data_IF_580073821854
#
_entry.id   IF_580073821854
#
_cell.length_a   1.000
_cell.length_b   1.000
_cell.length_c   1.000
_cell.angle_alpha   90.00
_cell.angle_beta   90.00
_cell.angle_gamma   90.00
#
_symmetry.space_group_name_H-M   'P 1'
#
loop_
_entity.id
_entity.type
_entity.pdbx_description
1 polymer ?
#
# COMPACT_ATOMS: atom_id res chain seq x y z
N UNK A 1 -14.32 -27.84 30.24
CA UNK A 1 -15.11 -29.06 30.47
C UNK A 1 -15.70 -29.18 31.68
N UNK A 2 -15.28 -29.49 32.57
CA UNK A 2 -16.02 -30.13 34.20
C UNK A 2 -17.14 -29.14 34.40
N UNK A 3 -17.54 -27.83 34.21
CA UNK A 3 -18.43 -26.40 34.25
C UNK A 3 -19.70 -27.18 33.60
N UNK A 4 -19.37 -27.53 32.25
CA UNK A 4 -20.27 -28.29 31.59
C UNK A 4 -21.11 -29.10 31.68
N UNK A 5 -20.47 -30.53 32.38
CA UNK A 5 -20.94 -31.51 33.11
C UNK A 5 -21.74 -31.48 34.19
N UNK A 6 -20.82 -30.37 35.25
CA UNK A 6 -22.02 -29.82 36.30
C UNK A 6 -23.26 -29.19 36.10
N UNK A 7 -23.16 -28.68 34.99
CA UNK A 7 -24.20 -28.35 34.56
C UNK A 7 -25.49 -28.42 33.83
N UNK A 8 -25.39 -29.98 33.65
CA UNK A 8 -26.15 -30.54 32.05
C UNK A 8 -26.11 -30.04 30.97
N UNK A 9 -25.11 -29.15 30.59
CA UNK A 9 -24.96 -28.63 29.13
C UNK A 9 -24.10 -29.59 28.56
N UNK A 10 -24.89 -29.28 27.21
CA UNK A 10 -23.99 -29.82 25.70
C UNK A 10 -22.44 -29.31 25.93
N UNK A 11 -22.01 -30.46 25.60
CA UNK A 11 -20.51 -29.63 25.53
C UNK A 11 -19.81 -29.42 23.57
N UNK A 12 -19.17 -28.15 23.48
CA UNK A 12 -19.21 -27.38 22.18
C UNK A 12 -17.55 -28.29 21.58
N UNK A 13 -17.57 -28.28 20.66
CA UNK A 13 -16.26 -28.54 19.81
C UNK A 13 -15.17 -27.44 20.21
N UNK A 14 -13.92 -28.17 20.65
CA UNK A 14 -13.18 -27.21 21.01
C UNK A 14 -11.80 -27.53 19.90
N UNK A 15 -11.66 -26.12 19.44
CA UNK A 15 -10.15 -26.33 18.52
C UNK A 15 -8.96 -25.28 19.11
N UNK A 16 -7.93 -25.48 19.54
CA UNK A 16 -6.81 -24.93 19.97
C UNK A 16 -5.98 -24.15 19.15
N UNK A 17 -5.76 -23.05 18.32
CA UNK A 17 -4.99 -22.50 17.37
C UNK A 17 -3.84 -22.49 18.23
N UNK A 18 -2.53 -22.63 17.53
CA UNK A 18 -1.65 -22.08 17.76
C UNK A 18 -0.92 -20.61 18.02
N UNK A 19 0.17 -20.96 19.20
CA UNK A 19 0.33 -19.44 19.65
C UNK A 19 1.24 -18.86 18.76
N UNK A 20 1.03 -17.56 18.25
CA UNK A 20 1.94 -16.56 17.28
C UNK A 20 3.33 -16.06 18.43
N UNK A 21 4.18 -16.78 17.73
CA UNK A 21 5.72 -16.22 18.31
C UNK A 21 6.13 -14.96 17.23
N UNK A 22 7.02 -14.48 17.76
CA UNK A 22 8.24 -13.95 17.28
C UNK A 22 8.95 -14.23 16.44
N UNK A 23 10.06 -13.49 15.60
CA UNK A 23 10.93 -14.42 14.59
C UNK A 23 11.78 -14.88 15.05
N UNK A 24 12.14 -14.30 16.75
CA UNK A 24 13.47 -15.25 17.83
C UNK A 24 12.58 -16.34 18.31
N UNK A 25 11.67 -16.67 18.04
CA UNK A 25 10.54 -17.50 18.46
C UNK A 25 10.02 -17.35 20.07
N UNK A 26 9.91 -16.50 20.47
CA UNK A 26 9.32 -16.01 21.87
C UNK A 26 8.20 -15.55 21.33
N UNK A 27 7.14 -15.96 22.42
CA UNK A 27 5.74 -16.01 22.62
C UNK A 27 5.93 -14.36 22.55
N UNK A 28 4.72 -14.08 21.05
CA UNK A 28 4.03 -12.63 21.16
C UNK A 28 3.36 -12.20 22.34
N UNK A 29 4.12 -10.52 22.32
CA UNK A 29 3.52 -10.12 23.62
C UNK A 29 3.36 -8.76 23.41
N UNK A 30 2.81 -7.83 23.82
CA UNK A 30 2.42 -6.12 23.75
C UNK A 30 3.56 -5.22 23.63
N UNK A 31 4.61 -6.01 24.51
CA UNK A 31 6.03 -5.23 24.62
C UNK A 31 7.00 -5.62 22.74
N UNK A 32 6.74 -6.55 22.26
CA UNK A 32 7.05 -6.57 20.83
C UNK A 32 6.40 -5.86 19.84
N UNK A 33 7.67 -5.14 19.32
CA UNK A 33 6.97 -3.97 17.96
C UNK A 33 5.73 -4.74 16.91
N UNK A 34 5.09 -3.51 16.80
CA UNK A 34 4.10 -3.61 15.92
C UNK A 34 2.91 -4.70 16.72
N UNK A 35 2.79 -4.73 18.04
CA UNK A 35 1.72 -5.75 19.04
C UNK A 35 0.16 -5.31 18.46
N UNK A 36 -0.47 -4.31 17.91
CA UNK A 36 -1.47 -3.85 17.47
C UNK A 36 -2.07 -4.02 15.96
N UNK A 37 -3.36 -4.34 15.46
CA UNK A 37 -3.78 -3.50 14.16
C UNK A 37 -3.64 -2.26 13.95
N UNK A 38 -3.43 -1.21 14.75
CA UNK A 38 -4.00 0.32 14.57
C UNK A 38 -1.70 0.40 13.77
N UNK A 39 -1.50 -0.71 14.43
CA UNK A 39 0.00 -0.24 14.11
C UNK A 39 0.85 -0.45 12.85
N UNK A 40 0.09 -1.37 12.46
CA UNK A 40 0.14 -1.71 10.51
C UNK A 40 -0.37 -1.05 10.09
N UNK A 41 -1.94 -0.48 10.57
CA UNK A 41 -2.24 0.62 9.89
C UNK A 41 -1.55 1.38 9.76
N UNK A 42 -1.36 2.03 10.63
CA UNK A 42 0.01 3.57 11.15
C UNK A 42 1.07 3.39 9.41
N UNK A 43 1.85 2.22 9.42
CA UNK A 43 2.41 2.06 8.48
C UNK A 43 2.17 1.79 6.99
N UNK A 44 1.02 1.68 7.10
CA UNK A 44 0.32 1.49 5.38
C UNK A 44 -0.07 0.03 4.70
N UNK A 45 -0.31 -0.44 6.07
CA UNK A 45 -0.38 -2.11 5.11
C UNK A 45 -2.16 -2.37 5.59
N UNK A 46 -2.46 -2.54 3.82
CA UNK A 46 -3.68 -2.97 3.77
C UNK A 46 -4.87 -3.90 4.57
N UNK A 47 -6.03 -3.49 4.56
CA UNK A 47 -6.59 -4.38 5.39
C UNK A 47 -6.75 -5.72 4.90
N UNK A 48 -6.88 -5.82 3.83
CA UNK A 48 -7.13 -7.17 2.75
C UNK A 48 -5.83 -7.75 2.69
N UNK A 49 -4.25 -7.28 2.90
CA UNK A 49 -2.86 -8.20 3.03
C UNK A 49 -2.58 -8.72 3.90
N UNK A 50 -3.58 -7.97 5.40
CA UNK A 50 -3.00 -8.32 6.73
C UNK A 50 -4.04 -9.52 7.22
N UNK A 51 -5.19 -9.37 6.30
CA UNK A 51 -6.70 -10.27 6.76
C UNK A 51 -6.03 -11.51 6.19
N UNK A 52 -5.24 -11.39 5.05
CA UNK A 52 -4.53 -12.92 4.54
C UNK A 52 -3.61 -13.32 5.12
N UNK A 53 -2.87 -12.23 5.50
CA UNK A 53 -1.39 -13.03 6.10
C UNK A 53 -2.10 -13.66 7.11
N UNK A 54 -2.82 -12.91 8.32
CA UNK A 54 -3.24 -13.78 9.65
C UNK A 54 -4.17 -15.33 9.39
N UNK A 55 -4.71 -15.22 8.20
CA UNK A 55 -5.22 -16.10 7.47
C UNK A 55 -4.63 -17.30 7.07
N UNK A 56 -3.35 -17.01 6.64
CA UNK A 56 -2.45 -17.92 6.45
C UNK A 56 -1.55 -18.63 8.24
N UNK A 57 -1.60 -17.44 8.82
CA UNK A 57 -0.69 -17.53 10.16
C UNK A 57 -1.30 -19.10 10.50
N UNK A 58 -0.75 -20.35 10.44
CA UNK A 58 -0.90 -21.42 11.05
C UNK A 58 -2.05 -21.99 10.04
N UNK A 59 -2.77 -21.74 8.94
CA UNK A 59 -3.43 -22.27 8.51
C UNK A 59 -3.08 -22.23 6.88
N UNK A 60 -3.17 -23.30 6.28
CA UNK A 60 -2.66 -23.80 4.68
C UNK A 60 -3.57 -24.39 4.30
N UNK A 61 -4.05 -24.01 2.70
CA UNK A 61 -4.64 -24.99 1.75
C UNK A 61 -4.13 -25.32 1.02
N UNK A 62 -3.14 -26.00 0.33
CA UNK A 62 -2.58 -26.59 -0.71
C UNK A 62 -1.36 -25.12 -0.86
N UNK A 63 -0.89 -24.98 -1.89
CA UNK A 63 0.10 -23.87 -2.75
C UNK A 63 -0.40 -22.46 -2.55
N UNK A 64 -1.62 -22.27 -2.34
CA UNK A 64 -2.50 -21.00 -2.23
C UNK A 64 -2.25 -19.89 -1.40
N UNK A 65 -1.71 -19.27 -1.67
CA UNK A 65 -1.19 -17.47 -0.43
C UNK A 65 -2.08 -16.43 -0.82
N UNK A 66 -2.80 -16.29 -1.68
CA UNK A 66 -3.74 -15.02 -1.15
C UNK A 66 -5.27 -15.53 -2.18
N UNK A 67 -5.87 -15.01 -0.95
CA UNK A 67 -7.31 -15.20 -0.99
C UNK A 67 -8.12 -14.17 -0.74
N UNK A 68 -9.65 -14.19 -1.34
CA UNK A 68 -10.61 -13.29 -1.98
C UNK A 68 -11.40 -13.73 -0.51
N UNK A 69 -11.78 -12.62 0.36
CA UNK A 69 -13.02 -13.13 1.74
C UNK A 69 -14.14 -14.04 1.15
N UNK A 70 -14.52 -14.33 0.38
CA UNK A 70 -15.55 -14.98 -0.45
C UNK A 70 -14.81 -16.64 0.20
N UNK A 71 -13.44 -16.49 -0.57
CA UNK A 71 -12.86 -17.90 -0.88
C UNK A 71 -12.01 -18.18 0.68
N UNK A 72 -11.85 -17.21 1.34
CA UNK A 72 -11.22 -17.40 2.74
C UNK A 72 -12.66 -18.15 3.44
N UNK A 73 -13.81 -18.15 3.32
CA UNK A 73 -14.96 -18.32 3.65
C UNK A 73 -14.95 -20.15 3.57
N UNK A 74 -14.95 -20.38 2.50
CA UNK A 74 -15.45 -21.48 1.54
C UNK A 74 -14.81 -22.47 1.73
N UNK A 75 -12.98 -21.96 1.99
CA UNK A 75 -12.22 -23.26 1.77
C UNK A 75 -11.72 -23.39 3.35
N UNK A 76 -12.16 -22.15 4.37
CA UNK A 76 -11.61 -22.59 5.42
C UNK A 76 -11.87 -24.02 6.60
N UNK A 77 -11.25 -23.99 7.14
CA UNK A 77 -11.37 -25.68 7.36
C UNK A 77 -10.59 -26.03 9.02
N UNK A 78 -10.85 -26.92 10.12
CA UNK A 78 -10.08 -27.04 10.87
C UNK A 78 -8.94 -27.74 10.48
N UNK A 79 -8.84 -29.15 9.53
CA UNK A 79 -7.73 -29.41 9.37
C UNK A 79 -6.87 -29.09 8.59
N UNK A 80 -6.25 -28.00 8.05
CA UNK A 80 -5.71 -26.73 7.50
C UNK A 80 -5.03 -26.86 8.57
N UNK A 81 -5.40 -26.16 9.67
CA UNK A 81 -4.65 -25.57 11.14
C UNK A 81 -3.33 -26.36 11.24
N UNK A 82 -2.13 -25.59 11.39
CA UNK A 82 -1.13 -26.44 11.51
C UNK A 82 -0.86 -26.70 12.80
N UNK A 83 -0.31 -27.60 13.49
CA UNK A 83 -0.12 -28.06 15.39
C UNK A 83 1.46 -27.05 15.52
N UNK A 84 2.10 -26.75 14.80
CA UNK A 84 3.47 -25.82 15.10
C UNK A 84 3.34 -24.16 15.70
N UNK A 85 3.51 -23.64 16.47
CA UNK A 85 3.18 -22.13 16.34
C UNK A 85 4.29 -21.37 14.91
N UNK A 86 3.44 -20.23 15.00
CA UNK A 86 3.45 -19.66 13.64
C UNK A 86 4.24 -18.22 13.62
N UNK A 87 4.80 -18.10 13.18
CA UNK A 87 6.30 -17.01 13.38
C UNK A 87 5.65 -15.75 12.52
N UNK A 88 5.59 -14.64 13.47
CA UNK A 88 5.03 -13.10 12.93
C UNK A 88 6.05 -12.61 12.22
N UNK A 89 6.24 -12.36 11.10
CA UNK A 89 7.75 -12.56 9.77
C UNK A 89 6.77 -10.80 9.51
N UNK A 90 7.34 -9.75 9.62
CA UNK A 90 6.81 -8.60 8.84
C UNK A 90 7.27 -8.46 7.31
N UNK A 91 8.43 -9.46 6.81
CA UNK A 91 8.80 -8.93 5.68
C UNK A 91 8.04 -9.78 4.74
N UNK A 92 7.39 -11.01 5.22
CA UNK A 92 6.07 -11.65 4.36
C UNK A 92 5.10 -10.61 4.37
N UNK A 93 4.91 -9.83 5.71
CA UNK A 93 3.13 -9.11 5.33
C UNK A 93 3.25 -8.10 4.70
N UNK A 94 4.75 -7.24 4.49
CA UNK A 94 5.02 -6.28 3.35
C UNK A 94 5.09 -7.03 1.18
N UNK A 95 5.87 -8.46 1.42
CA UNK A 95 5.57 -8.63 0.54
C UNK A 95 4.51 -9.03 0.30
N UNK A 96 3.39 -9.72 1.16
CA UNK A 96 1.87 -9.74 0.53
C UNK A 96 1.59 -8.49 0.63
N UNK A 97 1.39 -7.36 0.97
CA UNK A 97 0.67 -6.34 1.07
C UNK A 97 1.24 -5.62 -0.35
N UNK A 98 2.59 -5.48 -0.62
CA UNK A 98 3.22 -5.22 -1.61
C UNK A 98 2.46 -5.90 -3.48
N UNK A 99 2.02 -6.79 -2.86
CA UNK A 99 1.05 -7.75 -4.20
C UNK A 99 -0.14 -6.95 -3.98
N UNK A 100 -0.63 -6.69 -3.22
CA UNK A 100 -1.73 -6.51 -2.78
C UNK A 100 -2.22 -4.90 -3.93
N UNK A 101 -1.33 -4.53 -3.23
CA UNK A 101 -1.12 -2.64 -3.73
C UNK A 101 -0.61 -2.85 -5.74
N UNK A 102 -0.16 -3.37 -6.08
CA UNK A 102 0.50 -3.86 -7.05
C UNK A 102 -1.07 -4.04 -8.14
N UNK A 103 -1.69 -5.33 -7.58
CA UNK A 103 -2.97 -6.17 -8.24
C UNK A 103 -4.37 -5.00 -8.20
N UNK A 104 -4.40 -4.00 -6.94
CA UNK A 104 -5.77 -3.03 -6.79
C UNK A 104 -6.19 -2.30 -8.25
N UNK A 105 -7.19 -1.97 -8.31
CA UNK A 105 -7.71 -0.81 -9.25
C UNK A 105 -6.62 0.59 -8.67
N UNK A 106 -6.57 1.43 -9.57
CA UNK A 106 -5.92 2.56 -9.30
C UNK A 106 -7.43 3.45 -8.36
N UNK A 107 -8.68 3.90 -9.05
CA UNK A 107 -9.70 4.11 -8.24
C UNK A 107 -9.64 3.76 -6.95
N UNK A 108 -9.81 2.46 -6.29
CA UNK A 108 -9.80 1.81 -5.41
C UNK A 108 -8.41 2.21 -4.31
N UNK A 109 -7.33 1.87 -4.96
CA UNK A 109 -5.92 2.48 -4.08
C UNK A 109 -5.75 3.95 -3.83
N UNK A 110 -6.64 4.85 -5.02
CA UNK A 110 -6.55 6.24 -4.13
C UNK A 110 -7.44 6.49 -2.96
N UNK A 111 -9.05 5.99 -3.29
CA UNK A 111 -9.27 5.76 -1.80
C UNK A 111 -8.88 5.21 -0.91
N UNK A 112 -8.17 4.10 -0.74
CA UNK A 112 -7.45 3.25 0.53
C UNK A 112 -6.29 4.38 0.91
N UNK A 113 -5.29 5.22 -0.21
CA UNK A 113 -4.63 6.90 0.04
C UNK A 113 -5.40 7.41 1.22
N UNK A 114 -6.44 7.86 0.68
CA UNK A 114 -7.58 8.88 1.05
C UNK A 114 -7.62 8.49 2.66
N UNK A 115 -8.08 7.50 2.40
CA UNK A 115 -8.66 7.03 3.62
C UNK A 115 -7.61 6.84 5.51
N UNK A 116 -6.02 6.80 4.57
CA UNK A 116 -4.78 6.51 5.41
C UNK A 116 -4.23 7.78 5.56
N UNK A 117 -4.70 8.69 4.77
CA UNK A 117 -3.66 9.97 4.75
C UNK A 117 -4.76 10.77 5.84
N UNK A 118 -5.97 10.72 5.70
CA UNK A 118 -6.81 11.03 6.86
C UNK A 118 -6.89 10.89 7.97
N UNK A 119 -6.01 9.75 8.48
CA UNK A 119 -6.23 9.30 9.70
C UNK A 119 -4.50 9.44 10.34
N UNK A 120 -3.52 9.20 9.54
CA UNK A 120 -2.44 9.09 9.89
C UNK A 120 -1.00 9.96 8.92
N UNK A 121 -1.98 10.65 8.52
CA UNK A 121 -0.63 12.06 7.32
C UNK A 121 -1.36 13.03 6.85
N UNK A 122 -1.37 14.20 6.18
CA UNK A 122 -1.81 15.19 5.61
C UNK A 122 -2.70 14.59 4.60
N UNK A 123 -4.07 15.42 5.33
CA UNK A 123 -5.26 15.26 4.39
C UNK A 123 -4.95 15.55 2.93
N UNK A 124 -5.53 14.84 1.48
CA UNK A 124 -4.82 15.14 0.70
C UNK A 124 -6.11 15.98 0.22
N UNK A 125 -5.71 17.34 -0.33
CA UNK A 125 -6.74 18.20 -1.21
C UNK A 125 -7.46 17.56 -2.46
N UNK A 126 -8.95 17.47 -2.33
CA UNK A 126 -9.90 17.39 -3.41
C UNK A 126 -9.08 17.76 -5.30
N UNK A 127 -8.56 19.08 -5.20
CA UNK A 127 -7.98 19.39 -6.22
C UNK A 127 -6.53 18.80 -6.83
N UNK A 128 -6.18 17.74 -5.47
CA UNK A 128 -4.85 16.88 -6.33
C UNK A 128 -5.45 15.66 -6.80
N UNK A 129 -6.35 15.21 -6.56
CA UNK A 129 -7.41 13.95 -7.21
C UNK A 129 -6.78 13.64 -8.43
N UNK A 130 -6.99 14.54 -9.17
CA UNK A 130 -6.79 14.24 -10.81
C UNK A 130 -5.12 14.63 -11.46
N UNK A 131 -4.58 14.88 -10.23
CA UNK A 131 -3.30 14.86 -10.60
C UNK A 131 -3.04 12.77 -10.20
N UNK A 132 -2.85 13.15 -8.96
CA UNK A 132 -2.08 11.91 -8.21
C UNK A 132 -3.05 10.14 -9.08
N UNK A 133 -4.05 10.29 -9.08
CA UNK A 133 -5.05 9.09 -9.07
C UNK A 133 -4.09 8.32 -11.11
N UNK A 134 -4.29 9.77 -11.81
CA UNK A 134 -3.51 9.10 -13.59
C UNK A 134 -1.93 8.76 -13.07
N UNK A 135 -1.46 8.91 -11.62
CA UNK A 135 0.06 8.86 -11.59
C UNK A 135 0.05 7.93 -10.50
N UNK A 136 -0.77 6.96 -10.16
CA UNK A 136 -1.03 6.01 -9.18
C UNK A 136 0.16 4.62 -9.70
N UNK A 137 -0.72 4.52 -10.75
CA UNK A 137 0.39 3.55 -11.93
C UNK A 137 1.99 3.57 -11.71
N UNK A 138 2.67 5.20 -11.44
CA UNK A 138 4.08 5.11 -11.10
C UNK A 138 4.10 4.80 -9.73
N UNK A 139 3.08 6.06 -9.16
CA UNK A 139 3.53 5.77 -7.49
C UNK A 139 3.56 4.06 -6.90
N UNK A 140 2.98 3.73 -7.82
CA UNK A 140 3.28 2.52 -6.99
C UNK A 140 4.29 1.01 -6.93
N UNK A 141 5.11 2.16 -8.07
CA UNK A 141 6.09 1.19 -8.04
C UNK A 141 7.34 0.76 -7.34
N UNK A 142 7.98 -0.06 -6.73
CA UNK A 142 8.47 -0.14 -5.60
C UNK A 142 7.92 -0.40 -4.32
N UNK A 143 6.69 0.24 -4.21
CA UNK A 143 5.69 0.60 -3.24
C UNK A 143 5.53 -0.74 -2.47
N UNK A 144 5.91 -0.78 -0.93
CA UNK A 144 4.95 -2.29 -0.49
C UNK A 144 4.26 -1.70 0.82
N UNK A 145 4.27 -0.07 0.98
CA UNK A 145 2.85 0.52 2.00
C UNK A 145 2.27 1.49 1.44
N UNK A 146 0.80 1.84 1.83
CA UNK A 146 0.42 3.01 1.48
C UNK A 146 1.30 4.59 1.71
N UNK A 147 2.24 4.01 3.10
CA UNK A 147 3.62 4.79 3.34
C UNK A 147 4.47 5.27 2.28
N UNK A 148 4.62 4.44 1.44
CA UNK A 148 5.63 3.88 0.36
C UNK A 148 5.06 5.37 -0.64
N UNK A 149 3.61 5.15 -0.75
CA UNK A 149 3.10 5.81 -2.10
C UNK A 149 3.10 7.19 -1.86
N UNK A 150 2.49 7.38 -0.20
CA UNK A 150 2.52 9.12 -0.09
C UNK A 150 3.97 9.30 0.06
N UNK A 151 4.68 9.02 0.15
CA UNK A 151 5.91 9.44 0.30
C UNK A 151 6.60 9.67 -1.42
N UNK A 152 6.28 9.25 -1.94
CA UNK A 152 6.65 9.02 -3.26
C UNK A 152 5.24 9.96 -4.06
N UNK A 153 4.16 10.55 -3.37
CA UNK A 153 3.05 11.14 -3.87
C UNK A 153 3.71 12.87 -3.43
N UNK A 154 4.14 12.75 -2.45
CA UNK A 154 4.13 14.10 -1.50
C UNK A 154 4.92 15.57 -2.28
N UNK A 155 5.66 15.13 -3.60
CA UNK A 155 5.95 16.71 -4.57
C UNK A 155 4.45 17.09 -5.32
N UNK A 156 3.63 15.52 -5.22
CA UNK A 156 2.21 16.58 -5.87
C UNK A 156 1.47 17.22 -5.37
N UNK A 157 1.03 16.72 -4.11
CA UNK A 157 0.78 16.66 -2.53
C UNK A 157 0.95 18.43 -2.12
N UNK A 158 1.85 18.76 -2.07
CA UNK A 158 2.88 19.66 -0.97
C UNK A 158 2.63 21.04 -2.23
N UNK A 159 3.19 20.57 -3.78
CA UNK A 159 3.50 21.36 -4.46
C UNK A 159 4.69 22.03 -4.22
N UNK A 160 5.60 21.86 -3.40
CA UNK A 160 7.33 21.92 -3.17
C UNK A 160 8.19 20.69 -3.35
N UNK A 161 8.94 20.94 -3.80
CA UNK A 161 10.13 20.10 -4.08
C UNK A 161 11.29 20.21 -3.50
N UNK A 162 11.01 19.69 -1.81
CA UNK A 162 11.81 19.89 -1.03
C UNK A 162 13.41 18.86 -1.99
N UNK A 163 14.17 18.62 -2.51
CA UNK A 163 15.29 18.46 -3.24
C UNK A 163 16.19 18.25 -2.03
N UNK A 164 15.89 17.47 -1.41
CA UNK A 164 17.45 16.68 -0.20
C UNK A 164 18.31 16.03 -0.83
N UNK A 165 19.51 15.89 -0.65
CA UNK A 165 20.42 15.43 -1.03
C UNK A 165 20.93 14.63 -2.33
N UNK A 166 20.21 14.66 -3.34
CA UNK A 166 20.71 14.69 -4.53
C UNK A 166 22.41 14.81 -5.09
N UNK A 167 23.23 14.19 -4.97
CA UNK A 167 24.58 14.37 -5.84
C UNK A 167 24.63 15.11 -6.77
N UNK A 168 25.47 16.11 -6.59
CA UNK A 168 25.18 17.56 -7.59
C UNK A 168 24.92 17.44 -9.08
N UNK A 169 25.38 16.53 -8.91
CA UNK A 169 25.46 15.64 -11.08
C UNK A 169 23.73 15.27 -11.46
N UNK A 170 23.21 14.29 -10.12
CA UNK A 170 21.91 14.38 -10.54
C UNK A 170 21.12 15.60 -10.61
N UNK A 171 21.29 16.15 -10.08
CA UNK A 171 20.35 17.98 -9.26
C UNK A 171 20.57 18.65 -10.69
N UNK A 172 21.93 18.32 -11.47
CA UNK A 172 22.37 19.47 -12.41
C UNK A 172 21.49 18.46 -13.91
N UNK A 173 21.25 17.29 -13.87
CA UNK A 173 20.94 16.80 -15.06
C UNK A 173 19.55 16.80 -14.94
N UNK A 174 18.34 16.56 -13.58
CA UNK A 174 17.44 16.80 -13.42
C UNK A 174 16.66 18.37 -14.34
N UNK A 175 17.34 19.33 -13.41
CA UNK A 175 17.64 20.84 -13.48
C UNK A 175 17.57 20.51 -15.25
N UNK A 176 18.42 20.60 -15.96
CA UNK A 176 18.62 20.42 -17.06
C UNK A 176 17.80 20.17 -18.12
N UNK A 177 17.46 18.75 -17.57
CA UNK A 177 15.77 17.80 -19.05
C UNK A 177 14.80 18.89 -18.40
N UNK A 178 14.23 18.90 -17.38
CA UNK A 178 13.18 20.00 -17.20
C UNK A 178 13.52 21.15 -17.41
N UNK A 179 14.43 22.06 -17.86
CA UNK A 179 14.79 23.41 -18.13
C UNK A 179 14.57 22.85 -19.54
N UNK A 180 15.10 22.24 -20.34
CA UNK A 180 14.99 21.55 -21.92
C UNK A 180 13.38 21.61 -21.91
N UNK A 181 12.91 20.83 -21.44
CA UNK A 181 11.44 20.45 -21.43
C UNK A 181 10.41 21.42 -21.52
N UNK A 182 10.89 22.38 -20.76
CA UNK A 182 9.53 23.95 -20.46
C UNK A 182 10.46 24.68 -21.62
N UNK A 183 11.44 25.16 -21.53
CA UNK A 183 12.05 25.90 -22.97
C UNK A 183 11.50 25.62 -24.42
N UNK A 184 12.31 24.18 -24.74
CA UNK A 184 11.34 23.42 -25.45
C UNK A 184 9.83 23.82 -25.89
N UNK A 185 9.05 23.40 -24.85
CA UNK A 185 7.55 23.91 -24.80
C UNK A 185 7.30 25.44 -24.70
N UNK A 186 8.34 26.54 -24.56
CA UNK A 186 7.83 27.44 -24.53
C UNK A 186 8.25 28.09 -26.04
N UNK A 187 9.41 27.78 -26.49
CA UNK A 187 9.70 28.01 -28.06
C UNK A 187 8.99 27.12 -28.58
N UNK A 188 8.22 26.41 -28.82
CA UNK A 188 7.15 26.13 -30.05
C UNK A 188 6.09 26.49 -29.63
N UNK A 189 6.05 26.86 -28.28
CA UNK A 189 4.46 27.62 -28.30
C UNK A 189 4.76 29.58 -29.06
N UNK A 190 5.76 29.77 -28.97
CA UNK A 190 6.08 31.25 -29.55
C UNK A 190 6.58 30.79 -31.13
N UNK A 191 7.04 29.45 -31.52
CA UNK A 191 7.30 29.89 -32.63
C UNK A 191 6.21 29.26 -33.73
N UNK A 192 4.76 28.73 -33.27
CA UNK A 192 3.77 28.20 -33.60
C UNK A 192 2.98 29.69 -33.63
N UNK A 193 2.92 30.70 -32.81
CA UNK A 193 2.43 31.92 -32.97
C UNK A 193 3.05 32.66 -33.82
N UNK A 194 4.34 32.89 -34.39
CA UNK A 194 5.32 33.49 -35.43
C UNK A 194 4.76 32.57 -36.65
N UNK A 195 4.67 31.79 -37.12
CA UNK A 195 3.90 30.48 -38.26
C UNK A 195 2.61 31.10 -38.41
N UNK A 196 2.16 31.41 -38.07
CA UNK A 196 0.19 31.86 -37.54
C UNK A 196 0.02 32.84 -38.09
N UNK A 197 1.12 33.82 -38.01
CA UNK A 197 0.79 35.29 -37.88
C UNK A 197 1.37 35.90 -39.47
N UNK A 198 1.87 34.88 -40.03
CA UNK A 198 2.36 35.32 -41.83
C UNK A 198 1.52 34.67 -42.68
N UNK A 199 0.44 34.49 -41.92
CA UNK A 199 -0.76 33.98 -43.28
C UNK A 199 -1.68 35.10 -43.17
N UNK A 200 -1.67 35.87 -42.50
CA UNK A 200 -2.66 37.44 -42.06
C UNK A 200 -2.52 38.22 -42.64
N UNK A 201 -1.39 38.63 -43.61
CA UNK A 201 -0.75 39.36 -44.03
C UNK A 201 -0.87 39.25 -45.63
N UNK A 202 -1.41 37.92 -46.00
CA UNK A 202 -1.44 37.88 -47.75
C UNK A 202 -3.21 37.85 -48.68
N UNK A 203 -3.90 38.45 -47.23
CA UNK A 203 -5.20 38.70 -48.21
C UNK A 203 -5.83 39.91 -47.85
N UNK A 204 -5.38 41.26 -48.82
CA UNK A 204 -6.30 42.59 -49.27
C UNK A 204 -5.30 43.30 -50.15
#
# INVERSE_FOLDING_TARGET
IQIYLAMNWNLPAFAHIPLIHTIEGKKLSKRDNASTLDDYSKIGIMPEALRNYLLRLGWSYEDKEIFTLEESIKLFNLEGIGKSPSKLDMSRILSMNEHYIKSIDENELYQQLVSYCEKYKEKIKSEKEAKIKPSLSFLKNKAKTLEDIYNNAKFIIHDEIKLVQINRLFKMVYFFNFFLNYFFKYIFRHFVVFLNADRVFLIK
#
